data_IF_221407270133
#
_entry.id   IF_221407270133
#
_cell.length_a   1.000
_cell.length_b   1.000
_cell.length_c   1.000
_cell.angle_alpha   90.00
_cell.angle_beta   90.00
_cell.angle_gamma   90.00
#
_symmetry.space_group_name_H-M   'P 1'
#
loop_
_entity.id
_entity.type
_entity.pdbx_description
1 polymer ?
#
# COMPACT_ATOMS: atom_id res chain seq x y z
N UNK A 1 -37.00 -26.58 48.74
CA UNK A 1 -36.09 -25.88 48.10
C UNK A 1 -36.19 -24.71 48.26
N UNK A 2 -35.25 -23.76 48.99
CA UNK A 2 -35.98 -22.43 49.49
C UNK A 2 -35.79 -21.82 48.77
N UNK A 3 -36.86 -20.79 48.56
CA UNK A 3 -37.30 -19.39 48.10
C UNK A 3 -36.52 -18.47 48.55
N UNK A 4 -35.37 -18.41 47.27
CA UNK A 4 -34.52 -17.14 47.34
C UNK A 4 -35.53 -15.85 47.57
N UNK A 5 -35.63 -15.04 48.16
CA UNK A 5 -36.58 -13.57 47.97
C UNK A 5 -35.51 -13.22 47.44
N UNK A 6 -36.28 -12.59 46.14
CA UNK A 6 -35.51 -11.76 45.19
C UNK A 6 -34.47 -10.28 46.14
N UNK A 7 -33.52 -10.45 45.85
CA UNK A 7 -33.09 -9.10 47.12
C UNK A 7 -33.18 -7.95 46.09
N UNK A 8 -33.90 -6.91 46.77
CA UNK A 8 -33.91 -5.79 46.47
C UNK A 8 -32.60 -4.75 46.71
N UNK A 9 -31.43 -4.95 46.07
CA UNK A 9 -30.23 -4.13 46.77
C UNK A 9 -30.36 -2.62 46.38
N UNK A 10 -30.24 -1.92 47.30
CA UNK A 10 -29.98 -0.34 47.80
C UNK A 10 -28.44 0.18 47.63
N UNK A 11 -27.87 1.10 47.37
CA UNK A 11 -27.05 1.92 47.57
C UNK A 11 -25.82 1.62 48.79
N UNK A 12 -26.69 1.15 49.90
CA UNK A 12 -25.87 0.91 51.11
C UNK A 12 -25.54 -0.26 50.86
N UNK A 13 -26.45 -1.14 50.28
CA UNK A 13 -26.01 -2.99 50.14
C UNK A 13 -24.51 -2.88 49.17
N UNK A 14 -25.23 -2.26 48.12
CA UNK A 14 -24.02 -2.25 47.36
C UNK A 14 -22.43 -2.13 47.75
N UNK A 15 -22.60 -0.60 48.55
CA UNK A 15 -20.90 -0.13 49.27
C UNK A 15 -20.58 -1.49 50.01
N UNK A 16 -21.77 -2.16 51.00
CA UNK A 16 -20.86 -3.32 51.94
C UNK A 16 -20.69 -4.59 51.09
N UNK A 17 -20.60 -4.48 49.95
CA UNK A 17 -20.66 -6.11 49.01
C UNK A 17 -18.77 -6.14 49.13
N UNK A 18 -18.39 -7.40 49.68
CA UNK A 18 -17.10 -7.75 50.08
C UNK A 18 -16.28 -7.66 48.86
N UNK A 19 -15.04 -7.15 48.88
CA UNK A 19 -14.03 -7.58 47.53
C UNK A 19 -13.23 -8.96 48.11
N UNK A 20 -13.39 -9.74 46.61
CA UNK A 20 -12.70 -10.93 46.98
C UNK A 20 -11.97 -10.95 45.77
N UNK A 21 -10.70 -12.23 45.81
CA UNK A 21 -9.39 -12.59 45.36
C UNK A 21 -10.07 -12.47 43.66
N UNK A 22 -11.38 -12.96 43.43
CA UNK A 22 -12.11 -13.39 41.68
C UNK A 22 -13.19 -11.87 42.20
N UNK A 23 -13.60 -12.25 40.85
CA UNK A 23 -14.81 -11.29 40.40
C UNK A 23 -16.08 -12.51 40.73
N UNK A 24 -17.12 -11.48 41.66
CA UNK A 24 -18.08 -12.72 41.75
C UNK A 24 -19.17 -12.02 41.34
N UNK A 25 -20.63 -12.22 41.13
CA UNK A 25 -21.75 -11.66 40.23
C UNK A 25 -23.02 -12.07 41.73
N UNK A 26 -23.69 -11.07 41.68
CA UNK A 26 -24.83 -10.50 42.38
C UNK A 26 -26.07 -10.24 41.80
N UNK A 27 -27.12 -10.65 42.20
CA UNK A 27 -28.39 -9.87 41.32
C UNK A 27 -28.72 -8.47 42.09
N UNK A 28 -29.26 -7.73 41.81
CA UNK A 28 -29.73 -6.67 42.12
C UNK A 28 -31.03 -5.64 42.74
N UNK A 29 -32.21 -7.30 42.08
CA UNK A 29 -33.38 -7.37 42.09
C UNK A 29 -34.26 -7.19 40.80
N UNK A 30 -35.07 -5.96 40.79
CA UNK A 30 -35.94 -5.20 39.95
C UNK A 30 -35.75 -4.35 38.78
N UNK A 31 -34.71 -4.60 37.60
CA UNK A 31 -35.19 -5.61 36.81
C UNK A 31 -34.41 -6.57 37.43
N UNK A 32 -35.14 -8.41 37.10
CA UNK A 32 -34.37 -9.45 37.42
C UNK A 32 -33.43 -9.81 36.24
N UNK A 33 -32.88 -8.63 35.56
CA UNK A 33 -32.41 -8.94 34.68
C UNK A 33 -30.89 -7.88 34.79
N UNK A 34 -30.70 -6.89 35.80
CA UNK A 34 -29.85 -6.25 36.80
C UNK A 34 -29.32 -7.06 37.78
N UNK A 35 -27.90 -6.89 37.22
CA UNK A 35 -26.83 -7.73 38.09
C UNK A 35 -25.80 -6.50 38.01
N UNK A 36 -25.12 -6.80 39.27
CA UNK A 36 -23.76 -6.16 39.81
C UNK A 36 -22.52 -6.99 40.01
N UNK A 37 -21.43 -6.57 38.95
CA UNK A 37 -20.36 -7.32 39.20
C UNK A 37 -18.83 -6.64 40.17
N UNK A 38 -18.40 -7.14 40.92
CA UNK A 38 -17.93 -6.86 42.04
C UNK A 38 -15.93 -7.55 41.31
N UNK A 39 -15.17 -6.61 41.62
CA UNK A 39 -14.13 -7.00 40.80
C UNK A 39 -13.09 -7.06 41.93
N UNK A 40 -11.71 -7.42 42.01
CA UNK A 40 -11.19 -7.71 42.77
C UNK A 40 -10.17 -6.27 43.10
N UNK A 41 -9.82 -5.61 42.18
CA UNK A 41 -9.92 -4.61 42.24
C UNK A 41 -10.54 -2.85 43.12
N UNK A 42 -11.75 -3.74 43.75
CA UNK A 42 -12.77 -3.01 44.33
C UNK A 42 -13.63 -2.27 43.37
N UNK A 43 -13.85 -2.22 41.82
CA UNK A 43 -14.50 -1.56 41.12
C UNK A 43 -16.01 -2.26 41.12
N UNK A 44 -16.89 -1.59 41.11
CA UNK A 44 -18.68 -2.33 41.36
C UNK A 44 -19.36 -2.18 39.80
N UNK A 45 -19.96 -3.10 38.55
CA UNK A 45 -20.06 -2.26 37.46
C UNK A 45 -21.63 -2.86 37.54
N UNK A 46 -22.57 -2.15 37.46
CA UNK A 46 -23.62 -2.72 37.04
C UNK A 46 -24.09 -3.63 35.47
N UNK A 47 -24.50 -4.43 35.23
CA UNK A 47 -24.72 -5.65 34.41
C UNK A 47 -26.29 -5.47 33.87
N UNK A 48 -26.78 -5.70 32.83
CA UNK A 48 -28.13 -5.97 32.68
C UNK A 48 -27.50 -7.73 32.05
N UNK A 49 -28.49 -8.46 32.04
CA UNK A 49 -28.35 -9.76 31.55
C UNK A 49 -29.34 -10.12 30.86
N UNK A 50 -28.88 -10.80 28.87
CA UNK A 50 -29.96 -11.15 28.12
C UNK A 50 -29.43 -11.91 27.55
N UNK A 51 -30.18 -12.69 27.04
CA UNK A 51 -30.23 -14.01 26.07
C UNK A 51 -28.60 -14.66 26.74
N UNK A 52 -28.37 -15.04 28.09
CA UNK A 52 -27.41 -15.32 28.84
C UNK A 52 -25.98 -14.46 28.42
N UNK A 53 -26.05 -13.55 27.49
CA UNK A 53 -24.86 -12.34 28.01
C UNK A 53 -24.72 -11.14 28.66
N UNK A 54 -24.57 -11.19 29.45
CA UNK A 54 -24.09 -9.54 29.83
C UNK A 54 -23.54 -8.59 29.96
N UNK A 55 -24.36 -7.43 29.16
CA UNK A 55 -23.67 -6.13 28.75
C UNK A 55 -23.41 -4.83 30.06
N UNK A 56 -22.50 -4.76 30.21
CA UNK A 56 -22.13 -3.13 31.00
C UNK A 56 -23.05 -2.08 31.15
N UNK A 57 -23.89 -1.64 31.89
CA UNK A 57 -24.40 -0.92 31.94
C UNK A 57 -23.37 0.29 32.65
N UNK A 58 -23.14 0.51 33.54
CA UNK A 58 -22.14 1.64 33.96
C UNK A 58 -21.27 0.75 35.71
N UNK A 59 -20.49 1.92 35.89
CA UNK A 59 -19.73 1.69 36.75
C UNK A 59 -20.65 1.86 38.39
N UNK A 60 -20.50 1.40 39.28
CA UNK A 60 -21.29 2.29 40.42
C UNK A 60 -20.96 3.30 40.84
N UNK A 61 -20.74 4.74 41.12
CA UNK A 61 -20.18 5.96 41.51
C UNK A 61 -21.06 6.51 42.39
N UNK A 62 -20.46 6.32 43.96
CA UNK A 62 -21.33 6.88 44.99
C UNK A 62 -21.81 8.94 44.36
N UNK A 63 -23.05 9.44 44.42
CA UNK A 63 -23.85 10.73 44.37
C UNK A 63 -23.42 10.76 42.58
N UNK A 64 -23.07 9.50 41.63
CA UNK A 64 -23.12 9.89 40.20
C UNK A 64 -23.78 9.04 39.64
N UNK A 65 -23.91 7.94 39.96
CA UNK A 65 -24.10 6.61 39.06
C UNK A 65 -24.98 5.67 40.86
N UNK A 66 -26.10 5.46 40.91
CA UNK A 66 -26.71 5.12 41.79
C UNK A 66 -27.31 3.87 41.45
N UNK A 67 -27.63 2.70 42.43
CA UNK A 67 -28.84 1.24 41.81
C UNK A 67 -29.87 1.91 41.19
N UNK A 68 -31.05 2.78 41.68
CA UNK A 68 -31.93 3.64 41.25
C UNK A 68 -31.34 4.18 39.53
N UNK A 69 -30.48 5.01 39.82
CA UNK A 69 -29.89 5.26 38.12
C UNK A 69 -29.82 3.87 37.46
N UNK A 70 -29.11 2.82 37.22
CA UNK A 70 -28.59 1.76 36.71
C UNK A 70 -30.17 1.10 37.07
N UNK A 71 -31.08 1.13 37.61
CA UNK A 71 -32.72 0.28 37.50
C UNK A 71 -33.41 1.21 36.28
N UNK A 72 -33.34 2.21 36.39
CA UNK A 72 -33.76 3.35 35.16
C UNK A 72 -33.29 2.67 34.14
N UNK A 73 -32.20 3.14 33.62
CA UNK A 73 -31.64 2.65 32.61
C UNK A 73 -31.72 1.47 32.36
N UNK A 74 -31.34 0.20 33.20
CA UNK A 74 -31.89 -1.12 32.91
C UNK A 74 -33.27 -1.39 32.26
N UNK A 75 -34.45 -0.61 32.55
CA UNK A 75 -35.89 -0.66 32.02
C UNK A 75 -35.66 -0.11 30.74
N UNK A 76 -34.91 1.07 30.52
CA UNK A 76 -35.30 1.72 29.19
C UNK A 76 -34.75 0.74 28.41
N UNK A 77 -33.65 0.00 28.57
CA UNK A 77 -33.01 -0.81 27.40
C UNK A 77 -33.47 -2.15 27.46
N UNK A 78 -34.27 -2.59 28.53
CA UNK A 78 -35.15 -3.45 28.32
C UNK A 78 -36.74 -3.19 27.45
N UNK A 79 -36.66 -2.43 27.38
CA UNK A 79 -38.01 -1.62 27.17
C UNK A 79 -37.96 -1.39 25.11
N UNK A 80 -36.54 -1.59 24.79
CA UNK A 80 -36.27 -1.11 23.90
C UNK A 80 -36.02 -2.50 23.02
N UNK A 81 -35.19 -3.15 23.97
CA UNK A 81 -35.59 -4.69 23.45
C UNK A 81 -36.54 -5.06 22.81
N UNK A 82 -37.59 -5.53 23.68
CA UNK A 82 -38.83 -5.83 23.60
C UNK A 82 -39.35 -4.92 22.38
N UNK A 83 -39.08 -3.76 21.87
CA UNK A 83 -39.43 -3.27 20.81
C UNK A 83 -38.98 -3.67 19.83
N UNK A 84 -38.03 -4.34 19.53
CA UNK A 84 -36.87 -5.87 18.49
C UNK A 84 -35.96 -5.10 18.35
N UNK A 85 -34.89 -4.09 19.27
CA UNK A 85 -34.30 -3.75 18.61
C UNK A 85 -32.81 -4.28 19.55
N UNK A 86 -32.16 -4.91 18.53
CA UNK A 86 -30.83 -5.05 18.97
C UNK A 86 -29.95 -4.44 20.05
N UNK A 87 -29.70 -5.12 21.51
CA UNK A 87 -28.56 -4.52 21.96
C UNK A 87 -27.23 -3.52 21.94
N UNK A 88 -26.84 -4.26 21.02
CA UNK A 88 -25.69 -3.52 20.64
C UNK A 88 -26.10 -2.32 19.81
N UNK A 89 -27.07 -2.22 19.06
CA UNK A 89 -27.58 -0.94 18.47
C UNK A 89 -28.01 0.02 19.98
N UNK A 90 -28.90 -0.54 20.75
CA UNK A 90 -28.93 0.22 22.05
C UNK A 90 -27.81 0.59 22.95
N UNK A 91 -26.88 -0.04 23.14
CA UNK A 91 -25.75 0.20 24.09
C UNK A 91 -25.08 1.20 23.13
N UNK A 92 -24.99 1.68 21.81
CA UNK A 92 -24.31 2.55 20.96
C UNK A 92 -23.22 1.85 20.34
N UNK A 93 -23.30 0.13 20.47
CA UNK A 93 -22.26 -0.53 19.61
C UNK A 93 -22.52 -1.05 18.73
N UNK A 94 -23.58 -0.55 17.94
CA UNK A 94 -23.66 -1.53 16.51
C UNK A 94 -22.83 -1.59 15.81
N UNK A 95 -22.28 -2.63 15.86
CA UNK A 95 -21.17 -2.98 14.61
C UNK A 95 -20.84 -2.65 13.28
N UNK A 96 -22.03 -2.30 12.91
CA UNK A 96 -22.01 -1.40 11.44
C UNK A 96 -21.40 0.09 11.30
N UNK A 97 -21.24 0.75 12.57
CA UNK A 97 -20.77 2.09 12.70
C UNK A 97 -19.48 1.80 13.31
N UNK A 98 -19.00 0.85 13.39
CA UNK A 98 -17.60 0.80 13.91
C UNK A 98 -16.61 0.98 12.69
N UNK A 99 -15.51 2.09 12.70
CA UNK A 99 -14.89 2.41 11.75
C UNK A 99 -14.20 1.29 11.00
N UNK A 100 -13.64 0.54 11.48
CA UNK A 100 -12.79 -1.00 10.71
C UNK A 100 -14.31 -1.44 9.49
N UNK A 101 -15.46 -2.04 10.51
CA UNK A 101 -16.40 -2.33 9.59
C UNK A 101 -17.09 -1.40 8.13
N UNK A 102 -17.09 -0.41 8.60
CA UNK A 102 -17.72 0.50 7.18
C UNK A 102 -16.09 0.81 5.78
N UNK A 103 -14.65 0.51 6.79
CA UNK A 103 -13.51 0.48 6.39
C UNK A 103 -13.31 -1.09 5.51
N UNK A 104 -14.09 -1.93 5.53
CA UNK A 104 -13.80 -3.53 5.17
C UNK A 104 -15.16 -3.18 4.25
N UNK A 105 -15.94 -2.43 4.41
CA UNK A 105 -17.35 -2.19 2.90
C UNK A 105 -16.32 -1.37 2.11
N UNK A 106 -15.30 -0.72 2.12
CA UNK A 106 -15.06 0.51 1.21
C UNK A 106 -14.52 -0.78 0.29
N UNK A 107 -13.82 -1.48 1.17
CA UNK A 107 -12.53 -2.31 0.58
C UNK A 107 -13.32 -3.49 -0.40
N UNK A 108 -14.34 -3.93 0.23
CA UNK A 108 -15.35 -4.69 -0.94
C UNK A 108 -15.48 -3.88 -2.14
N UNK A 109 -16.23 -2.56 -1.95
CA UNK A 109 -16.12 -1.85 -2.90
C UNK A 109 -15.14 -1.53 -4.46
N UNK A 110 -14.01 -1.28 -3.88
CA UNK A 110 -13.08 -0.89 -4.50
C UNK A 110 -12.54 -2.34 -5.47
N UNK A 111 -12.94 -3.51 -5.00
CA UNK A 111 -12.76 -4.69 -5.25
C UNK A 111 -13.86 -4.94 -6.66
N UNK A 112 -15.19 -4.81 -6.87
CA UNK A 112 -15.90 -4.84 -7.35
C UNK A 112 -15.65 -3.65 -8.32
N UNK A 113 -15.38 -2.93 -7.96
CA UNK A 113 -14.84 -1.79 -9.10
C UNK A 113 -13.45 -2.10 -9.60
N UNK A 114 -13.04 -3.20 -9.65
CA UNK A 114 -11.70 -4.18 -10.47
C UNK A 114 -10.38 -3.24 -9.93
N UNK A 115 -10.50 -2.58 -9.12
CA UNK A 115 -8.94 -2.29 -8.17
C UNK A 115 -8.03 -3.50 -7.91
N UNK A 116 -6.96 -3.30 -8.42
CA UNK A 116 -6.25 -4.59 -8.45
C UNK A 116 -5.76 -5.00 -6.79
N UNK A 117 -6.04 -6.32 -6.69
CA UNK A 117 -5.28 -7.07 -5.04
C UNK A 117 -4.30 -6.55 -4.54
N UNK A 118 -3.20 -6.63 -5.46
CA UNK A 118 -2.13 -5.31 -4.71
C UNK A 118 -1.72 -4.66 -4.27
N UNK A 119 -3.48 -3.73 -4.43
CA UNK A 119 -3.46 -2.08 -4.37
C UNK A 119 -3.88 -2.25 -2.76
N UNK A 120 -4.83 -3.05 -3.04
CA UNK A 120 -5.89 -3.25 -1.97
C UNK A 120 -5.14 -3.79 -0.94
N UNK A 121 -4.19 -4.95 -0.82
CA UNK A 121 -3.40 -5.30 0.43
C UNK A 121 -2.48 -4.27 0.80
N UNK A 122 -1.84 -3.38 -0.05
CA UNK A 122 -1.23 -1.85 0.28
C UNK A 122 -2.17 -1.21 1.04
N UNK A 123 -3.33 -0.48 0.41
CA UNK A 123 -4.08 0.22 1.38
C UNK A 123 -4.58 -0.79 2.85
N UNK A 124 -4.77 -2.17 2.77
CA UNK A 124 -5.18 -2.57 3.94
C UNK A 124 -4.06 -3.26 5.00
N UNK A 125 -3.18 -2.95 4.56
CA UNK A 125 -1.99 -3.13 5.62
C UNK A 125 -1.46 -2.02 6.12
N UNK A 126 -1.42 -0.58 5.14
CA UNK A 126 -1.53 1.02 5.64
C UNK A 126 -2.40 1.09 6.69
N UNK A 127 -3.91 0.81 6.91
CA UNK A 127 -4.61 0.68 7.67
C UNK A 127 -4.55 0.27 9.23
N UNK A 128 -4.28 -1.38 9.08
CA UNK A 128 -3.35 -2.17 9.93
C UNK A 128 -2.66 -1.27 11.15
N UNK A 129 -1.66 -0.74 10.13
CA UNK A 129 -0.21 -0.25 10.71
C UNK A 129 -0.72 1.19 11.39
N UNK A 130 -1.58 1.85 11.12
CA UNK A 130 -1.25 3.43 11.15
C UNK A 130 -2.81 3.91 12.02
N UNK A 131 -4.08 2.96 11.13
CA UNK A 131 -5.07 3.78 11.44
C UNK A 131 -6.29 2.80 12.49
N UNK A 132 -6.41 1.34 12.27
CA UNK A 132 -6.92 0.72 12.75
C UNK A 132 -6.82 0.21 14.73
N UNK A 133 -5.68 0.30 14.68
CA UNK A 133 -5.30 0.16 15.99
C UNK A 133 -5.83 1.57 17.22
N UNK A 134 -5.65 2.88 16.13
CA UNK A 134 -6.40 4.24 16.90
C UNK A 134 -7.98 4.08 17.17
N UNK A 135 -8.78 3.87 15.93
CA UNK A 135 -10.20 4.21 16.04
C UNK A 135 -10.91 3.07 15.47
N UNK A 136 -10.10 1.90 15.06
CA UNK A 136 -10.77 0.63 14.02
C UNK A 136 -12.10 -0.12 15.24
N UNK A 137 -12.05 0.05 16.23
CA UNK A 137 -13.10 -0.45 17.03
C UNK A 137 -14.11 1.22 17.47
N UNK A 138 -13.76 2.62 17.55
CA UNK A 138 -14.47 3.42 17.57
C UNK A 138 -15.96 3.40 16.91
N UNK A 139 -17.12 3.63 17.35
CA UNK A 139 -17.96 4.43 16.42
C UNK A 139 -17.90 5.57 15.40
N UNK A 140 -17.74 5.30 14.23
CA UNK A 140 -17.52 6.45 13.38
C UNK A 140 -18.14 7.97 13.71
N UNK A 141 -19.09 7.82 14.39
CA UNK A 141 -19.90 9.24 14.76
C UNK A 141 -19.15 9.61 15.54
N UNK A 142 -18.27 9.38 16.72
CA UNK A 142 -17.48 9.61 17.79
C UNK A 142 -16.23 10.19 17.52
N UNK A 143 -15.47 9.73 16.07
CA UNK A 143 -13.99 10.18 15.83
C UNK A 143 -14.36 11.42 15.14
N UNK A 144 -13.71 12.53 15.86
CA UNK A 144 -13.17 13.68 15.25
C UNK A 144 -11.86 14.07 15.06
N UNK A 145 -12.02 15.34 13.95
CA UNK A 145 -10.76 15.80 13.17
C UNK A 145 -9.82 15.72 14.15
N UNK A 146 -9.30 16.11 15.40
CA UNK A 146 -8.32 15.77 16.25
C UNK A 146 -8.14 14.38 15.95
N UNK A 147 -8.52 13.81 16.50
CA UNK A 147 -8.25 11.78 16.64
C UNK A 147 -7.26 11.63 15.45
N UNK A 148 -8.14 11.94 14.20
CA UNK A 148 -7.68 11.94 12.73
C UNK A 148 -6.01 12.15 12.61
N UNK A 149 -6.11 13.66 12.98
CA UNK A 149 -4.82 14.25 12.93
C UNK A 149 -3.96 13.93 14.04
N UNK A 150 -3.94 13.80 15.05
CA UNK A 150 -3.15 13.13 15.88
C UNK A 150 -2.44 11.87 15.81
N UNK A 151 -3.10 10.63 14.84
CA UNK A 151 -2.43 9.74 14.22
C UNK A 151 -1.70 10.16 12.92
N UNK A 152 -2.10 10.86 12.12
CA UNK A 152 -1.34 11.21 11.13
C UNK A 152 0.33 11.78 11.71
N UNK A 153 -0.31 12.68 12.34
CA UNK A 153 0.44 13.57 12.81
C UNK A 153 1.70 12.65 13.52
N UNK A 154 1.69 12.11 14.36
CA UNK A 154 2.57 11.31 15.20
C UNK A 154 3.42 10.24 13.74
N UNK A 155 2.82 10.10 12.18
CA UNK A 155 3.65 9.10 11.10
C UNK A 155 4.43 10.54 10.55
N UNK A 156 4.17 11.82 10.69
CA UNK A 156 4.80 12.91 9.98
C UNK A 156 6.52 12.91 10.57
N UNK A 157 6.89 12.99 9.35
CA UNK A 157 8.75 13.41 10.20
C UNK A 157 8.61 14.81 9.80
N UNK A 158 8.91 15.65 9.64
CA UNK A 158 8.93 16.95 9.30
C UNK A 158 10.51 17.56 9.34
N UNK A 159 11.42 16.76 10.08
CA UNK A 159 12.64 17.44 9.82
C UNK A 159 13.82 15.97 8.61
N UNK A 160 12.99 15.53 7.75
CA UNK A 160 14.02 14.51 6.67
C UNK A 160 12.37 14.68 5.53
N UNK A 161 12.67 15.27 4.50
CA UNK A 161 11.48 15.16 3.39
C UNK A 161 11.94 13.39 3.14
N UNK A 162 12.57 12.59 2.99
CA UNK A 162 13.02 11.50 2.81
C UNK A 162 12.43 10.20 3.01
N UNK A 163 12.16 11.10 5.03
CA UNK A 163 11.30 10.18 6.10
C UNK A 163 10.17 10.57 6.53
N UNK A 164 9.92 11.53 5.51
CA UNK A 164 8.55 12.51 6.09
C UNK A 164 7.37 11.75 6.15
N UNK A 165 6.98 10.38 5.36
CA UNK A 165 5.76 9.64 4.62
C UNK A 165 4.84 10.68 4.22
N UNK A 166 5.04 11.72 3.88
CA UNK A 166 3.92 12.68 3.06
C UNK A 166 3.07 11.80 2.57
N UNK A 167 3.68 11.23 1.42
CA UNK A 167 2.69 10.27 0.45
C UNK A 167 2.01 9.24 1.33
N UNK A 168 2.35 8.64 1.98
CA UNK A 168 1.81 7.68 2.56
C UNK A 168 0.61 8.23 3.46
N UNK A 169 0.86 9.51 4.66
CA UNK A 169 -0.35 10.52 4.94
C UNK A 169 -1.74 10.87 4.07
N UNK A 170 -0.73 11.77 2.56
CA UNK A 170 -2.17 11.90 1.98
C UNK A 170 -2.87 10.55 1.26
N UNK A 171 -1.95 9.49 1.25
CA UNK A 171 -2.99 8.19 0.38
C UNK A 171 -4.06 7.59 1.98
N UNK A 172 -3.67 7.89 3.56
CA UNK A 172 -4.09 7.44 4.25
C UNK A 172 -5.64 8.79 4.09
N UNK A 173 -5.22 9.99 4.20
CA UNK A 173 -6.39 10.90 4.36
C UNK A 173 -7.41 10.76 3.25
N UNK A 174 -6.97 10.55 1.72
CA UNK A 174 -7.91 9.67 0.35
C UNK A 174 -8.65 9.17 0.76
N UNK A 175 -8.16 7.67 1.78
CA UNK A 175 -8.48 6.30 2.00
C UNK A 175 -9.68 6.69 3.12
N UNK A 176 -9.56 7.25 4.52
CA UNK A 176 -9.83 7.83 5.39
C UNK A 176 -11.50 8.55 4.83
N UNK A 177 -11.22 9.97 4.01
CA UNK A 177 -11.85 10.26 3.51
C UNK A 177 -13.13 9.66 2.38
N UNK A 178 -12.82 8.45 2.12
CA UNK A 178 -13.90 7.57 1.31
C UNK A 178 -14.49 7.03 2.66
N UNK A 179 -14.17 6.16 3.99
CA UNK A 179 -14.97 5.66 4.84
C UNK A 179 -15.89 6.66 5.27
N UNK A 180 -15.34 7.98 5.70
CA UNK A 180 -16.25 8.69 6.50
C UNK A 180 -17.21 9.42 5.17
N UNK A 181 -17.05 9.32 3.88
CA UNK A 181 -17.89 9.60 2.89
C UNK A 181 -18.82 8.70 2.69
N UNK A 182 -18.97 7.88 2.48
CA UNK A 182 -19.68 6.37 3.23
C UNK A 182 -20.87 6.31 3.89
N UNK A 183 -19.82 6.94 5.40
CA UNK A 183 -21.12 6.69 6.52
C UNK A 183 -21.15 8.04 6.23
N UNK A 184 -21.61 8.35 5.54
CA UNK A 184 -22.36 10.28 5.37
C UNK A 184 -23.26 9.86 4.33
N UNK A 185 -22.80 9.09 3.38
CA UNK A 185 -23.95 8.53 1.93
C UNK A 185 -24.80 7.93 2.81
N UNK A 186 -24.71 7.01 3.66
CA UNK A 186 -25.48 6.17 4.56
C UNK A 186 -26.29 6.28 5.73
N UNK A 187 -25.97 7.95 5.65
CA UNK A 187 -26.48 9.33 6.77
C UNK A 187 -26.15 8.12 8.28
N UNK A 188 -25.27 7.89 8.54
CA UNK A 188 -24.01 7.46 9.72
C UNK A 188 -24.15 8.57 10.24
N UNK A 189 -23.72 9.91 9.71
CA UNK A 189 -22.79 11.03 9.79
C UNK A 189 -23.40 11.98 9.07
N UNK A 190 -23.60 13.42 9.81
CA UNK A 190 -24.28 14.08 8.86
C UNK A 190 -22.66 14.98 8.60
N UNK A 191 -21.90 15.08 9.18
CA UNK A 191 -20.57 15.96 8.53
C UNK A 191 -19.33 14.96 8.42
N UNK A 192 -18.33 15.14 7.91
CA UNK A 192 -17.17 14.40 7.49
C UNK A 192 -16.21 15.17 8.39
N UNK A 193 -15.51 14.71 9.27
CA UNK A 193 -13.97 15.35 9.83
C UNK A 193 -12.86 15.05 9.03
N UNK A 194 -12.39 14.85 8.11
CA UNK A 194 -11.75 14.51 7.22
C UNK A 194 -11.26 14.70 6.18
N UNK A 195 -12.68 16.34 5.78
CA UNK A 195 -12.57 16.99 4.73
C UNK A 195 -10.90 18.24 4.21
N UNK A 196 -11.12 18.32 5.82
CA UNK A 196 -9.89 19.28 5.81
C UNK A 196 -8.59 19.20 5.94
N UNK A 197 -8.27 17.73 6.38
CA UNK A 197 -7.27 16.93 6.81
C UNK A 197 -5.73 17.64 5.39
N UNK A 198 -6.46 17.52 4.47
CA UNK A 198 -5.51 17.56 3.19
C UNK A 198 -4.57 18.86 3.50
N UNK A 199 -5.09 20.25 3.89
CA UNK A 199 -4.66 21.45 4.32
C UNK A 199 -3.47 21.42 5.45
N UNK A 200 -3.69 20.22 6.29
CA UNK A 200 -2.50 20.05 7.79
C UNK A 200 -1.19 19.38 7.68
N UNK A 201 -1.07 18.82 5.97
CA UNK A 201 0.10 18.52 5.53
C UNK A 201 0.24 18.91 4.49
N UNK A 202 1.75 19.76 4.38
CA UNK A 202 2.11 20.07 2.69
C UNK A 202 2.22 18.60 2.03
N UNK A 203 2.29 18.99 0.47
CA UNK A 203 1.99 17.99 -0.26
C UNK A 203 4.03 17.69 -0.51
N UNK A 204 4.06 16.54 -0.64
CA UNK A 204 5.52 15.82 -0.25
C UNK A 204 6.38 16.24 -1.88
N UNK A 205 5.58 16.96 -2.64
CA UNK A 205 6.59 17.69 -3.84
C UNK A 205 7.17 19.11 -3.10
N UNK A 206 5.98 20.03 -2.28
CA UNK A 206 6.29 20.93 -2.21
C UNK A 206 7.54 21.07 -0.97
N UNK A 207 6.94 20.07 0.29
CA UNK A 207 8.05 20.15 1.43
C UNK A 207 9.44 19.63 0.91
N UNK A 208 9.69 19.17 -0.17
CA UNK A 208 10.97 18.35 -0.96
C UNK A 208 11.32 19.72 -1.27
N UNK A 209 10.83 20.42 -2.54
CA UNK A 209 11.50 21.73 -2.62
C UNK A 209 11.66 22.62 -1.95
N UNK A 210 11.09 23.22 -1.06
CA UNK A 210 11.03 24.07 0.78
C UNK A 210 12.52 23.53 1.25
N UNK A 211 12.75 22.12 1.40
CA UNK A 211 14.20 21.66 1.65
C UNK A 211 15.45 21.43 1.19
N UNK A 212 15.23 21.90 -0.62
CA UNK A 212 15.53 21.37 -1.59
C UNK A 212 16.70 20.08 -1.73
N UNK A 213 15.55 18.94 -1.59
CA UNK A 213 16.10 17.62 -1.17
C UNK A 213 15.61 16.81 -2.63
N UNK A 214 16.92 16.75 -3.64
CA UNK A 214 16.54 15.56 -4.48
C UNK A 214 15.67 14.08 -3.97
N UNK A 215 14.33 14.06 -4.18
CA UNK A 215 13.94 12.69 -4.03
C UNK A 215 13.64 12.04 -5.32
N UNK A 216 14.41 12.55 -6.54
CA UNK A 216 13.91 11.38 -7.70
C UNK A 216 14.71 10.38 -7.46
N UNK A 217 14.65 9.06 -7.98
CA UNK A 217 15.25 7.36 -7.68
C UNK A 217 16.38 7.80 -8.68
N UNK A 218 17.76 6.88 -7.97
CA UNK A 218 18.66 7.59 -7.91
C UNK A 218 18.78 6.57 -9.19
N UNK A 219 20.05 7.10 -10.25
CA UNK A 219 20.14 6.89 -11.63
C UNK A 219 21.63 7.21 -12.15
N UNK A 220 22.51 6.30 -12.66
CA UNK A 220 23.27 6.53 -13.78
C UNK A 220 23.47 7.94 -14.43
N UNK A 221 23.24 8.95 -14.12
CA UNK A 221 23.39 9.72 -15.39
C UNK A 221 24.93 10.53 -15.63
N UNK A 222 25.80 9.86 -14.86
CA UNK A 222 27.51 10.42 -14.75
C UNK A 222 28.01 9.02 -15.99
N UNK A 223 28.47 9.75 -17.06
CA UNK A 223 28.95 8.63 -18.15
C UNK A 223 30.27 7.34 -17.58
N UNK A 224 31.32 8.17 -16.28
CA UNK A 224 31.97 7.72 -15.51
C UNK A 224 31.83 6.54 -14.82
N UNK A 225 30.45 6.99 -14.09
CA UNK A 225 29.98 6.16 -12.77
C UNK A 225 29.12 5.29 -13.88
N UNK A 226 28.88 4.88 -15.16
CA UNK A 226 28.16 3.88 -15.71
C UNK A 226 29.10 3.17 -16.41
N UNK A 227 30.52 4.07 -16.59
CA UNK A 227 31.17 2.69 -16.82
C UNK A 227 31.51 1.61 -16.11
N UNK A 228 31.76 2.43 -14.63
CA UNK A 228 32.24 1.48 -13.50
C UNK A 228 30.99 0.73 -12.94
N UNK A 229 29.45 0.72 -13.20
CA UNK A 229 29.01 0.13 -13.32
C UNK A 229 28.86 -1.21 -14.00
N UNK A 230 29.09 -0.85 -15.53
CA UNK A 230 29.34 -2.01 -16.50
C UNK A 230 30.70 -2.59 -16.26
N UNK A 231 31.61 -2.02 -15.97
CA UNK A 231 32.82 -2.93 -15.23
C UNK A 231 32.86 -3.40 -13.87
N UNK A 232 32.11 -3.16 -12.79
CA UNK A 232 31.46 -3.91 -12.03
C UNK A 232 30.78 -5.49 -12.01
N UNK A 233 29.57 -5.57 -13.21
CA UNK A 233 28.61 -6.16 -13.73
C UNK A 233 29.12 -7.14 -13.99
N UNK A 234 30.59 -6.88 -15.06
CA UNK A 234 30.95 -8.01 -15.88
C UNK A 234 31.99 -8.60 -15.12
N UNK A 235 32.68 -8.09 -14.26
CA UNK A 235 33.66 -8.60 -13.35
C UNK A 235 32.91 -9.59 -12.26
N UNK A 236 32.05 -9.22 -11.78
CA UNK A 236 31.40 -9.83 -10.88
C UNK A 236 31.22 -11.63 -11.38
N UNK A 237 31.57 -12.06 -10.09
CA UNK A 237 31.58 -13.32 -10.05
C UNK A 237 30.64 -14.40 -8.76
N UNK A 238 30.24 -13.26 -8.33
CA UNK A 238 29.57 -13.73 -7.26
C UNK A 238 27.78 -13.66 -7.07
N UNK A 239 27.23 -13.25 -8.26
CA UNK A 239 26.02 -12.82 -8.74
C UNK A 239 25.19 -14.43 -9.60
N UNK A 240 24.78 -14.88 -9.06
CA UNK A 240 23.84 -16.44 -9.98
C UNK A 240 24.40 -15.46 -11.79
N UNK A 241 24.02 -16.11 -12.53
CA UNK A 241 24.19 -15.85 -13.80
C UNK A 241 22.75 -15.32 -14.18
N UNK A 242 21.37 -15.87 -13.82
CA UNK A 242 20.21 -15.37 -14.15
C UNK A 242 19.87 -14.36 -13.93
N UNK A 243 20.33 -13.66 -12.48
CA UNK A 243 20.24 -12.31 -12.11
C UNK A 243 21.23 -11.46 -12.76
N UNK A 244 22.21 -12.06 -12.94
CA UNK A 244 23.32 -10.89 -13.91
C UNK A 244 22.68 -10.22 -15.29
N UNK A 245 22.12 -11.61 -16.06
CA UNK A 245 21.60 -11.12 -17.22
C UNK A 245 20.42 -11.05 -16.72
N UNK A 246 19.51 -10.90 -16.39
CA UNK A 246 18.59 -9.86 -16.01
C UNK A 246 18.87 -8.03 -15.47
N UNK A 247 19.74 -8.55 -14.96
CA UNK A 247 20.19 -6.49 -15.11
C UNK A 247 20.49 -6.05 -16.22
N UNK A 248 21.56 -6.76 -16.67
CA UNK A 248 21.90 -6.92 -18.30
C UNK A 248 20.85 -6.48 -19.24
N UNK A 249 19.51 -6.98 -19.26
CA UNK A 249 18.46 -7.11 -19.98
C UNK A 249 17.40 -5.83 -19.51
N UNK A 250 17.34 -5.39 -17.88
CA UNK A 250 16.99 -4.22 -17.43
C UNK A 250 17.16 -3.36 -17.74
N UNK A 251 18.78 -2.73 -18.49
CA UNK A 251 19.63 -1.80 -18.63
C UNK A 251 19.33 -1.93 -20.39
N UNK A 252 19.75 -2.85 -20.74
CA UNK A 252 19.24 -2.90 -22.46
C UNK A 252 17.76 -2.84 -22.83
N UNK A 253 16.90 -3.05 -22.14
CA UNK A 253 15.64 -2.83 -22.76
C UNK A 253 14.66 -2.02 -21.80
N UNK A 254 15.39 -1.34 -21.03
CA UNK A 254 14.83 -0.05 -19.91
C UNK A 254 13.53 -0.45 -19.36
N UNK A 255 13.06 -1.47 -19.26
CA UNK A 255 11.74 -1.75 -19.09
C UNK A 255 11.72 -1.68 -17.52
N UNK A 256 9.88 -1.76 -17.27
CA UNK A 256 9.61 -1.30 -15.92
C UNK A 256 10.60 -2.43 -15.24
N UNK A 257 10.83 -2.92 -14.17
CA UNK A 257 11.55 -3.92 -13.57
C UNK A 257 10.84 -5.37 -13.01
N UNK A 258 9.16 -4.71 -12.71
CA UNK A 258 8.81 -6.13 -12.80
C UNK A 258 8.70 -6.83 -13.91
N UNK A 259 8.55 -6.10 -15.04
CA UNK A 259 8.28 -6.42 -16.65
C UNK A 259 9.50 -7.23 -16.63
N UNK A 260 10.84 -7.02 -16.43
CA UNK A 260 12.18 -7.62 -16.93
C UNK A 260 12.00 -9.10 -16.07
N UNK A 261 11.66 -8.73 -14.73
CA UNK A 261 12.16 -10.67 -13.59
C UNK A 261 10.65 -10.63 -14.15
N UNK A 262 9.71 -11.02 -14.69
CA UNK A 262 8.42 -11.50 -15.23
C UNK A 262 8.02 -12.22 -16.42
N UNK A 263 9.22 -11.84 -17.28
CA UNK A 263 9.35 -12.29 -18.72
C UNK A 263 8.74 -13.50 -18.99
N UNK A 264 8.68 -14.21 -19.71
CA UNK A 264 8.16 -15.16 -20.20
C UNK A 264 8.15 -15.54 -21.80
N UNK A 265 8.87 -16.67 -22.11
CA UNK A 265 9.45 -16.92 -23.24
C UNK A 265 8.66 -17.05 -24.40
N UNK A 266 6.94 -17.45 -24.15
CA UNK A 266 5.49 -17.02 -24.92
C UNK A 266 6.24 -15.53 -25.63
N UNK A 267 6.45 -14.62 -25.00
CA UNK A 267 5.53 -12.98 -24.97
C UNK A 267 6.95 -12.57 -25.81
N UNK A 268 8.17 -13.66 -26.20
CA UNK A 268 9.52 -12.88 -26.82
C UNK A 268 9.80 -13.55 -28.05
N UNK A 269 9.63 -12.78 -29.24
CA UNK A 269 10.32 -13.70 -30.58
C UNK A 269 11.55 -13.17 -30.44
N UNK A 270 12.34 -14.20 -30.61
CA UNK A 270 13.62 -13.97 -31.00
C UNK A 270 14.21 -13.87 -32.46
N UNK A 271 13.55 -14.38 -33.12
CA UNK A 271 13.44 -14.35 -34.18
C UNK A 271 13.31 -12.97 -35.42
N UNK A 272 12.36 -12.65 -34.68
CA UNK A 272 12.20 -10.71 -35.30
C UNK A 272 12.08 -9.77 -33.79
N UNK A 273 13.46 -10.17 -33.48
CA UNK A 273 13.89 -9.31 -32.37
C UNK A 273 12.82 -8.36 -31.89
N UNK A 274 11.31 -8.99 -30.95
CA UNK A 274 10.62 -8.58 -30.34
C UNK A 274 10.50 -9.10 -29.44
N UNK A 275 9.72 -8.17 -28.01
CA UNK A 275 9.63 -8.72 -26.77
C UNK A 275 7.89 -7.73 -26.54
N UNK A 276 7.30 -8.90 -26.45
CA UNK A 276 5.56 -8.32 -26.48
C UNK A 276 5.03 -8.20 -24.86
N UNK A 277 5.06 -7.57 -24.36
CA UNK A 277 4.73 -6.88 -22.66
C UNK A 277 2.94 -6.84 -22.50
N UNK A 278 2.10 -7.97 -22.43
CA UNK A 278 1.22 -7.95 -22.66
C UNK A 278 0.14 -6.88 -21.61
N UNK A 279 -0.37 -6.62 -22.22
CA UNK A 279 -1.48 -5.37 -21.55
C UNK A 279 -1.98 -5.65 -19.90
N UNK A 280 -2.06 -6.47 -19.34
CA UNK A 280 -2.13 -7.12 -18.05
C UNK A 280 -1.29 -6.91 -17.26
N UNK A 281 -0.16 -6.40 -17.52
CA UNK A 281 1.25 -6.48 -17.11
C UNK A 281 1.46 -4.95 -17.24
N UNK A 282 0.96 -4.45 -18.03
CA UNK A 282 1.56 -2.94 -18.08
C UNK A 282 0.54 -1.75 -17.45
N UNK A 283 1.00 -0.72 -16.77
CA UNK A 283 0.20 0.53 -15.99
C UNK A 283 -0.36 1.06 -16.73
N UNK A 284 -0.07 1.15 -17.91
CA UNK A 284 -0.53 2.07 -19.37
C UNK A 284 -1.96 1.15 -19.65
N UNK A 285 -2.01 0.01 -19.59
CA UNK A 285 -3.68 -1.39 -20.00
C UNK A 285 -3.28 -1.23 -21.31
N UNK A 286 -2.23 -0.88 -22.27
CA UNK A 286 -2.04 -1.42 -23.27
C UNK A 286 -0.70 -2.36 -23.38
N UNK A 287 -0.81 -3.07 -24.84
CA UNK A 287 0.52 -4.32 -25.10
C UNK A 287 1.61 -3.00 -25.53
N UNK A 288 2.66 -3.23 -25.52
CA UNK A 288 3.82 -2.76 -24.91
C UNK A 288 5.11 -3.40 -25.98
N UNK A 289 5.30 -2.73 -27.30
CA UNK A 289 6.31 -3.97 -28.17
C UNK A 289 7.80 -3.26 -27.96
N UNK A 290 8.65 -4.02 -27.38
CA UNK A 290 10.18 -3.59 -26.71
C UNK A 290 10.65 -4.28 -28.15
N UNK A 291 11.52 -3.51 -28.78
CA UNK A 291 13.01 -4.15 -29.93
C UNK A 291 14.19 -4.47 -29.27
N UNK A 292 14.31 -5.20 -29.20
CA UNK A 292 15.58 -5.76 -28.82
C UNK A 292 17.11 -5.69 -29.49
N UNK A 293 18.01 -4.93 -29.30
CA UNK A 293 19.14 -4.98 -29.67
C UNK A 293 19.76 -5.99 -29.59
N UNK A 294 20.67 -6.14 -30.96
CA UNK A 294 21.90 -7.01 -30.67
C UNK A 294 22.30 -7.42 -29.62
N UNK A 295 22.70 -6.78 -28.59
CA UNK A 295 23.28 -7.49 -27.36
C UNK A 295 21.85 -7.74 -26.18
N UNK A 296 20.67 -6.97 -26.47
CA UNK A 296 19.54 -8.04 -25.45
C UNK A 296 19.18 -9.48 -26.05
N UNK A 297 19.27 -9.39 -27.44
CA UNK A 297 19.27 -10.46 -28.30
C UNK A 297 20.37 -11.98 -27.65
N UNK A 298 21.30 -11.23 -27.51
CA UNK A 298 22.56 -12.13 -27.34
C UNK A 298 22.13 -12.99 -25.27
N UNK A 299 21.79 -11.51 -24.67
CA UNK A 299 21.73 -12.16 -23.51
C UNK A 299 20.21 -12.92 -23.61
N UNK A 300 19.27 -12.56 -24.22
CA UNK A 300 18.26 -13.85 -24.15
C UNK A 300 18.41 -14.99 -24.55
N UNK A 301 19.54 -15.52 -25.69
CA UNK A 301 19.58 -16.70 -26.47
C UNK A 301 20.44 -17.16 -25.63
N UNK A 302 21.87 -16.70 -24.61
CA UNK A 302 22.13 -17.52 -23.46
C UNK A 302 21.62 -17.51 -22.69
N UNK A 303 20.42 -16.63 -22.20
CA UNK A 303 19.59 -17.27 -21.27
C UNK A 303 18.18 -18.23 -21.29
N UNK A 304 18.22 -18.81 -22.64
CA UNK A 304 17.35 -19.74 -23.13
C UNK A 304 17.85 -21.09 -23.71
N UNK A 305 19.69 -21.16 -23.52
CA UNK A 305 20.54 -22.18 -23.22
C UNK A 305 20.28 -22.86 -22.06
N UNK A 306 19.77 -22.17 -20.94
CA UNK A 306 19.29 -22.99 -19.88
C UNK A 306 18.13 -22.56 -19.25
N UNK A 307 16.90 -22.80 -20.55
CA UNK A 307 15.86 -22.76 -20.20
C UNK A 307 15.28 -23.99 -18.94
N UNK A 308 14.68 -23.75 -18.23
CA UNK A 308 14.03 -24.50 -17.57
C UNK A 308 12.53 -25.19 -17.91
N UNK A 309 12.60 -26.23 -18.67
CA UNK A 309 11.59 -27.02 -19.59
C UNK A 309 10.33 -26.48 -18.68
N UNK A 310 9.51 -26.94 -17.46
CA UNK A 310 8.36 -26.74 -17.10
C UNK A 310 8.01 -25.41 -16.35
N UNK A 311 9.31 -24.24 -17.11
CA UNK A 311 8.72 -22.57 -16.54
C UNK A 311 8.64 -21.83 -17.71
N UNK A 312 7.18 -21.39 -17.28
CA UNK A 312 7.42 -20.40 -18.87
C UNK A 312 8.07 -18.85 -18.47
N UNK A 313 8.84 -18.58 -17.52
CA UNK A 313 9.45 -17.79 -16.90
C UNK A 313 11.29 -17.64 -18.17
N UNK A 314 11.80 -16.29 -18.35
CA UNK A 314 12.74 -16.45 -18.46
C UNK A 314 14.07 -16.22 -17.06
N UNK A 315 13.39 -15.67 -16.38
CA UNK A 315 14.43 -15.66 -15.35
C UNK A 315 13.65 -16.30 -14.03
N UNK A 316 13.28 -17.89 -14.36
CA UNK A 316 12.70 -18.45 -13.20
C UNK A 316 13.20 -18.52 -11.88
N UNK A 317 12.74 -19.13 -10.53
CA UNK A 317 13.13 -19.29 -9.25
C UNK A 317 12.07 -20.95 -8.66
N UNK A 318 12.14 -20.90 -7.41
CA UNK A 318 10.85 -21.48 -6.38
C UNK A 318 10.68 -21.12 -6.34
N UNK A 319 10.30 -19.73 -5.80
CA UNK A 319 9.43 -19.01 -5.12
C UNK A 319 8.02 -18.83 -5.47
N UNK A 320 6.90 -18.24 -4.21
CA UNK A 320 5.52 -18.45 -4.98
C UNK A 320 5.51 -17.78 -6.22
N UNK A 321 6.10 -16.78 -7.09
CA UNK A 321 5.66 -16.16 -8.41
C UNK A 321 6.22 -17.04 -9.10
N UNK A 322 7.09 -18.20 -9.01
CA UNK A 322 7.85 -18.79 -9.86
C UNK A 322 8.54 -17.90 -11.20
N UNK A 323 9.19 -16.61 -10.65
CA UNK A 323 10.46 -15.98 -11.53
C UNK A 323 11.30 -15.37 -10.20
N UNK A 324 11.90 -14.37 -10.78
CA UNK A 324 12.86 -13.75 -10.06
C UNK A 324 12.06 -12.24 -9.47
N UNK A 325 12.47 -11.96 -8.21
CA UNK A 325 11.68 -10.80 -7.36
C UNK A 325 12.30 -9.82 -7.94
N UNK A 326 11.35 -8.47 -7.93
CA UNK A 326 12.20 -7.34 -8.23
C UNK A 326 12.97 -6.50 -7.48
N UNK A 327 13.18 -6.99 -6.35
CA UNK A 327 13.86 -6.52 -5.12
C UNK A 327 15.48 -7.08 -5.29
N UNK A 328 15.17 -8.12 -5.81
CA UNK A 328 16.53 -9.30 -5.85
C UNK A 328 17.37 -8.58 -7.41
N UNK A 329 16.99 -7.58 -7.82
CA UNK A 329 17.57 -7.22 -9.16
C UNK A 329 18.31 -5.62 -7.93
N UNK A 330 17.48 -5.22 -7.60
CA UNK A 330 17.84 -3.74 -6.90
C UNK A 330 18.86 -3.92 -5.45
N UNK A 331 18.64 -5.38 -5.00
CA UNK A 331 19.49 -6.21 -3.91
C UNK A 331 20.89 -6.34 -4.76
N UNK A 332 20.55 -6.96 -5.76
CA UNK A 332 22.28 -7.19 -6.48
C UNK A 332 22.51 -5.74 -6.84
N UNK A 333 21.95 -4.88 -7.42
CA UNK A 333 22.53 -3.77 -7.79
C UNK A 333 23.49 -2.73 -6.31
N UNK A 334 22.65 -2.98 -5.78
CA UNK A 334 23.32 -2.36 -4.22
C UNK A 334 24.50 -2.42 -4.08
N UNK A 335 25.06 -3.76 -4.25
CA UNK A 335 25.72 -4.86 -3.50
C UNK A 335 27.01 -5.07 -4.64
N UNK A 336 27.00 -4.38 -6.09
CA UNK A 336 27.86 -4.99 -6.89
C UNK A 336 29.45 -4.44 -6.95
N UNK A 337 30.14 -5.22 -7.13
CA UNK A 337 31.51 -4.54 -7.14
C UNK A 337 32.03 -4.47 -5.36
N UNK A 338 31.14 -4.30 -4.26
CA UNK A 338 30.91 -4.29 -3.22
C UNK A 338 29.93 -3.84 -2.40
N UNK A 339 29.90 -4.10 -1.01
CA UNK A 339 29.20 -3.89 -0.32
C UNK A 339 28.25 -2.59 -0.45
N UNK A 340 27.28 -2.03 -0.68
CA UNK A 340 26.63 -1.05 -0.63
C UNK A 340 26.84 0.14 -1.87
N UNK A 341 28.11 -0.40 -2.60
CA UNK A 341 29.09 0.54 -3.28
C UNK A 341 27.52 1.46 -4.16
N UNK A 342 27.07 0.98 -4.59
CA UNK A 342 25.57 1.66 -5.65
C UNK A 342 24.27 1.60 -4.50
N UNK A 343 24.54 1.93 -3.38
CA UNK A 343 23.25 2.25 -2.58
C UNK A 343 23.28 3.54 -2.48
N UNK A 344 21.61 3.99 -3.26
CA UNK A 344 21.50 4.90 -3.46
C UNK A 344 22.00 6.12 -4.51
N UNK A 345 22.94 5.01 -5.46
CA UNK A 345 23.18 5.65 -6.47
C UNK A 345 22.59 5.02 -7.72
N UNK A 346 22.18 3.56 -7.91
CA UNK A 346 21.89 3.39 -9.07
C UNK A 346 20.33 2.23 -8.20
N UNK A 347 19.54 2.05 -9.30
CA UNK A 347 18.20 1.21 -9.08
C UNK A 347 18.20 0.65 -10.59
N UNK A 348 17.27 -0.20 -10.21
CA UNK A 348 17.13 -1.23 -11.68
C UNK A 348 15.32 -0.19 -12.37
N UNK A 349 14.89 0.77 -11.76
CA UNK A 349 14.08 1.74 -12.40
C UNK A 349 14.71 2.81 -12.36
N UNK A 350 16.07 3.22 -11.90
CA UNK A 350 17.04 4.18 -12.71
C UNK A 350 17.17 4.75 -14.00
N UNK A 351 17.80 3.28 -14.14
CA UNK A 351 18.13 2.60 -15.66
C UNK A 351 16.99 3.19 -16.85
N UNK A 352 16.17 3.94 -16.53
CA UNK A 352 15.11 4.15 -17.22
C UNK A 352 15.59 5.90 -17.66
N UNK A 353 15.74 6.51 -16.29
CA UNK A 353 16.11 8.17 -16.26
C UNK A 353 17.57 8.10 -17.02
N UNK A 354 18.98 6.83 -16.59
CA UNK A 354 19.46 7.09 -17.77
C UNK A 354 19.64 7.11 -19.04
N UNK A 355 18.82 5.83 -19.68
CA UNK A 355 18.38 6.16 -20.89
C UNK A 355 18.21 7.15 -21.29
N UNK A 356 17.15 7.99 -20.51
CA UNK A 356 16.60 9.23 -21.08
C UNK A 356 17.57 10.37 -21.34
N UNK A 357 18.30 10.49 -20.29
CA UNK A 357 19.15 11.37 -20.10
C UNK A 357 20.61 10.79 -21.23
N UNK A 358 21.01 9.71 -21.42
CA UNK A 358 21.77 9.31 -22.65
C UNK A 358 21.08 10.47 -24.02
N UNK A 359 19.75 9.62 -24.56
CA UNK A 359 19.13 10.43 -25.12
C UNK A 359 19.32 11.77 -25.74
N UNK A 360 18.88 12.40 -24.13
CA UNK A 360 19.05 13.88 -23.88
C UNK A 360 19.71 14.95 -24.53
N UNK A 361 21.57 13.85 -24.51
CA UNK A 361 22.53 14.31 -24.30
C UNK A 361 23.01 14.01 -25.68
N UNK A 362 22.97 13.07 -25.98
CA UNK A 362 22.83 13.14 -27.53
C UNK A 362 21.56 13.36 -29.08
N UNK A 363 20.70 14.44 -28.69
CA UNK A 363 19.99 14.57 -29.17
C UNK A 363 19.49 15.04 -30.78
N UNK A 364 20.65 15.31 -31.01
CA UNK A 364 21.68 16.08 -32.61
C UNK A 364 21.66 14.92 -33.45
N UNK A 365 22.23 13.88 -33.05
CA UNK A 365 22.76 12.54 -33.30
C UNK A 365 21.61 11.53 -33.91
N UNK A 366 20.58 11.20 -32.75
CA UNK A 366 19.19 10.94 -32.68
C UNK A 366 18.31 11.12 -33.51
N UNK A 367 18.23 12.73 -34.23
CA UNK A 367 17.60 13.32 -35.11
C UNK A 367 18.55 12.85 -36.08
N UNK A 368 19.17 13.03 -36.42
CA UNK A 368 19.99 12.77 -37.91
C UNK A 368 19.78 11.02 -37.87
N UNK A 369 19.48 10.52 -37.28
CA UNK A 369 19.21 8.90 -37.27
C UNK A 369 17.50 8.99 -37.93
N UNK A 370 16.93 10.01 -37.36
CA UNK A 370 15.38 9.77 -38.04
C UNK A 370 14.49 9.45 -36.25
N UNK A 371 15.39 9.76 -35.26
CA UNK A 371 14.78 9.09 -33.74
C UNK A 371 14.28 10.51 -33.55
N UNK A 372 12.75 11.07 -32.86
CA UNK A 372 12.02 11.77 -32.28
C UNK A 372 12.26 11.72 -31.08
N UNK A 373 11.92 12.82 -30.46
CA UNK A 373 11.46 12.68 -28.89
C UNK A 373 10.25 11.72 -28.53
N UNK A 374 9.28 11.67 -29.66
CA UNK A 374 8.56 10.49 -29.43
C UNK A 374 9.05 9.53 -29.68
N UNK A 375 9.85 9.01 -30.38
CA UNK A 375 10.23 7.61 -30.48
C UNK A 375 11.10 7.13 -28.90
N UNK A 376 11.70 8.48 -28.16
CA UNK A 376 12.20 7.98 -27.13
C UNK A 376 10.97 7.74 -25.90
N UNK A 377 9.97 8.18 -25.93
CA UNK A 377 8.81 8.36 -24.92
C UNK A 377 8.27 7.42 -24.95
N UNK A 378 8.20 7.02 -26.42
CA UNK A 378 6.97 5.09 -26.78
C UNK A 378 7.95 4.09 -26.45
N UNK A 379 9.14 4.09 -26.68
CA UNK A 379 10.00 3.38 -26.00
C UNK A 379 10.04 3.11 -24.32
N UNK A 380 9.83 4.44 -23.85
CA UNK A 380 9.34 4.28 -22.07
C UNK A 380 8.11 3.69 -21.98
N UNK A 381 7.32 3.57 -22.70
CA UNK A 381 5.60 3.56 -22.27
C UNK A 381 5.44 4.75 -21.58
N UNK A 382 5.70 5.50 -21.74
CA UNK A 382 5.35 6.88 -21.16
C UNK A 382 3.76 7.53 -22.24
N UNK A 383 3.27 7.74 -21.50
CA UNK A 383 1.64 8.58 -22.53
C UNK A 383 1.57 9.83 -22.32
N UNK A 384 1.49 10.77 -23.44
CA UNK A 384 1.42 11.64 -23.76
C UNK A 384 0.24 12.31 -22.45
N UNK A 385 1.14 13.36 -21.57
CA UNK A 385 -0.11 13.99 -20.62
C UNK A 385 -0.85 14.80 -21.05
N UNK A 386 -1.12 15.80 -21.98
CA UNK A 386 -1.44 16.06 -22.73
C UNK A 386 -2.62 15.79 -23.59
N UNK A 387 -3.76 16.07 -23.30
CA UNK A 387 -4.81 15.41 -23.67
C UNK A 387 -5.18 15.62 -25.03
N UNK A 388 -4.88 16.58 -25.83
CA UNK A 388 -5.26 17.54 -26.69
C UNK A 388 -4.19 16.82 -28.01
N UNK A 389 -2.99 16.81 -26.99
CA UNK A 389 -1.43 16.75 -28.22
C UNK A 389 -1.66 14.97 -28.25
N UNK A 390 -2.17 14.15 -27.71
CA UNK A 390 -2.68 13.10 -27.26
C UNK A 390 -3.88 13.15 -28.47
N UNK A 391 -4.99 13.64 -28.81
CA UNK A 391 -6.09 12.97 -29.95
C UNK A 391 -5.59 13.83 -31.15
N UNK A 392 -4.47 14.49 -31.47
CA UNK A 392 -3.74 14.78 -32.47
C UNK A 392 -2.82 13.87 -33.29
N UNK A 393 -2.22 12.81 -32.00
CA UNK A 393 -0.83 12.02 -32.26
C UNK A 393 -1.58 10.81 -33.18
N UNK A 394 -1.94 10.59 -33.99
CA UNK A 394 -1.99 9.00 -34.63
C UNK A 394 -1.01 8.84 -35.52
N UNK A 395 0.34 9.12 -35.74
CA UNK A 395 1.40 8.32 -35.89
C UNK A 395 2.42 8.12 -34.81
N UNK A 396 2.29 6.40 -34.40
CA UNK A 396 3.19 6.24 -33.27
C UNK A 396 4.54 5.89 -33.99
N UNK A 397 5.63 5.85 -33.12
CA UNK A 397 6.73 5.43 -33.29
C UNK A 397 7.00 4.05 -33.94
N UNK A 398 7.48 4.10 -35.51
CA UNK A 398 7.53 2.79 -35.70
C UNK A 398 8.61 1.75 -35.27
N UNK A 399 8.29 0.23 -35.35
CA UNK A 399 8.97 -0.85 -34.65
C UNK A 399 10.49 -0.58 -35.38
N UNK A 400 10.40 0.00 -35.95
CA UNK A 400 11.56 0.27 -37.23
C UNK A 400 12.37 1.12 -36.31
N UNK A 401 11.98 2.66 -35.94
CA UNK A 401 12.45 3.60 -35.31
C UNK A 401 12.95 2.91 -34.36
N UNK A 402 12.37 2.18 -33.66
CA UNK A 402 12.31 2.12 -32.20
C UNK A 402 13.57 0.53 -32.09
N UNK A 403 13.60 0.13 -32.85
CA UNK A 403 14.73 -0.87 -33.32
C UNK A 403 15.92 -0.12 -33.37
N UNK A 404 16.11 1.01 -34.01
CA UNK A 404 17.47 1.82 -34.78
C UNK A 404 18.04 2.39 -33.16
N UNK A 405 16.62 3.18 -32.57
CA UNK A 405 17.08 3.53 -31.03
C UNK A 405 17.49 2.96 -30.07
N UNK A 406 17.11 1.31 -30.15
CA UNK A 406 17.71 0.29 -28.86
C UNK A 406 18.90 -0.06 -29.52
N UNK A 407 18.84 -0.37 -30.57
CA UNK A 407 20.30 -0.89 -31.41
C UNK A 407 21.01 0.42 -31.15
N UNK A 408 21.27 1.69 -31.35
CA UNK A 408 21.98 2.87 -30.89
C UNK A 408 22.37 2.57 -29.52
N UNK A 409 21.48 2.79 -28.68
CA UNK A 409 21.62 2.61 -27.21
C UNK A 409 22.32 1.22 -26.56
N UNK A 410 22.30 0.09 -27.14
CA UNK A 410 23.03 -0.88 -26.96
C UNK A 410 24.28 -0.66 -27.61
N UNK A 411 24.43 0.22 -28.29
CA UNK A 411 26.20 0.37 -29.19
C UNK A 411 27.08 1.51 -28.46
N UNK A 412 25.85 2.13 -27.94
CA UNK A 412 26.39 3.47 -26.83
C UNK A 412 27.00 2.74 -25.70
N UNK A 413 26.31 2.18 -25.02
CA UNK A 413 26.69 1.46 -23.70
C UNK A 413 27.98 0.43 -24.19
N UNK A 414 27.96 -0.26 -25.04
CA UNK A 414 29.50 -0.74 -25.67
C UNK A 414 30.38 0.21 -25.79
N UNK A 415 30.12 1.28 -26.61
CA UNK A 415 31.09 1.76 -26.83
C UNK A 415 31.43 2.75 -25.43
N UNK A 416 31.25 3.12 -24.35
CA UNK A 416 31.48 3.32 -23.06
C UNK A 416 32.32 2.24 -22.52
N UNK A 417 31.90 0.94 -22.00
CA UNK A 417 32.50 -0.27 -22.09
C UNK A 417 32.20 -1.49 -22.53
N UNK A 418 33.00 -2.03 -23.13
CA UNK A 418 32.46 -3.71 -23.52
C UNK A 418 31.69 -4.43 -22.83
N UNK A 419 30.62 -4.52 -23.04
CA UNK A 419 29.61 -5.56 -21.76
C UNK A 419 29.93 -6.44 -21.58
N UNK A 420 30.52 -7.55 -22.64
CA UNK A 420 31.50 -8.80 -22.05
C UNK A 420 30.22 -9.82 -22.52
N UNK A 421 29.51 -9.42 -23.07
CA UNK A 421 28.10 -10.23 -23.69
C UNK A 421 28.71 -11.26 -25.39
#
# INVERSE_FOLDING_TARGET
MANLSKANLLDKDIRKLPIQNKRYIKAIGNPKELYIFVYPSGNKTFMLKFNEKYTKINAFRENLYSVAEARRDALKILKELESGKDINTIMGKDEKYLYKNLFNTYIKQKLKNGISQSYITKITKQHQNYILPSFGNKDIKTIKYSDIFAVLNAIFNPNNPRTSRLETIHRLINDIDKVFSLAQRDEYITYNPSKELHRAFPTASRFTLDKFVDTRLPALTDTNKLKEFIIDLKMDNKLDLSTKRAIYLQILCVNRPFNTVSAKWSDIDLENKIWTIPSNQMKTKSAHEVTLSSYALKILEEQHMFKIIDSPFVFPTLNANGHLHRDTINKAIRNLGSKNRYSGIATSHGFRATFRTICSKNKAELLNLGISEETIESVLAHKELNAVKRSYERDKATIEQKARLMQWYGDYLNSIEPLGI
#
